data_IF_621973725347
#
_entry.id   IF_621973725347
#
_cell.length_a   1.000
_cell.length_b   1.000
_cell.length_c   1.000
_cell.angle_alpha   90.00
_cell.angle_beta   90.00
_cell.angle_gamma   90.00
#
_symmetry.space_group_name_H-M   'P 1'
#
loop_
_entity.id
_entity.type
_entity.pdbx_description
1 polymer ?
#
# COMPACT_ATOMS: atom_id res chain seq x y z
N UNK A 1 7.00 -29.37 -13.54
CA UNK A 1 7.72 -30.51 -14.29
C UNK A 1 6.84 -31.85 -14.39
N UNK A 2 7.15 -32.63 -15.36
CA UNK A 2 6.43 -33.46 -16.67
C UNK A 2 7.28 -34.33 -16.20
N UNK A 3 6.73 -35.69 -15.85
CA UNK A 3 7.42 -37.33 -16.59
C UNK A 3 7.18 -37.41 -17.99
N UNK A 4 8.08 -38.32 -18.48
CA UNK A 4 8.01 -38.89 -20.08
C UNK A 4 6.92 -40.03 -19.54
N UNK A 5 5.98 -40.53 -20.26
CA UNK A 5 5.32 -42.17 -19.85
C UNK A 5 5.76 -42.99 -20.75
N UNK A 6 6.91 -43.04 -21.78
CA UNK A 6 7.74 -44.28 -21.90
C UNK A 6 9.17 -44.33 -21.72
N UNK A 7 10.44 -43.15 -20.83
CA UNK A 7 11.30 -42.97 -20.63
C UNK A 7 11.72 -43.11 -19.10
N UNK A 8 10.40 -42.13 -18.53
CA UNK A 8 10.70 -41.56 -17.05
C UNK A 8 11.87 -40.49 -16.98
N UNK A 9 11.89 -40.28 -17.95
CA UNK A 9 12.33 -38.83 -17.56
C UNK A 9 12.00 -37.45 -17.32
N UNK A 10 12.49 -36.54 -16.27
CA UNK A 10 11.94 -35.73 -16.50
C UNK A 10 12.04 -34.58 -17.32
N UNK A 11 11.25 -33.72 -17.83
CA UNK A 11 10.94 -32.94 -18.64
C UNK A 11 10.19 -31.01 -18.25
N UNK A 12 10.93 -30.35 -18.73
CA UNK A 12 10.27 -28.97 -18.62
C UNK A 12 8.63 -28.94 -18.93
N UNK A 13 7.63 -28.17 -18.13
CA UNK A 13 6.48 -28.66 -18.83
C UNK A 13 5.93 -27.64 -20.30
N UNK A 14 6.91 -27.35 -21.07
CA UNK A 14 6.50 -26.49 -22.28
C UNK A 14 6.59 -27.69 -23.39
N UNK A 15 7.65 -28.67 -23.26
CA UNK A 15 7.73 -29.21 -24.18
C UNK A 15 7.26 -30.17 -24.83
N UNK A 16 7.18 -30.38 -25.67
CA UNK A 16 6.31 -31.00 -26.95
C UNK A 16 6.70 -32.32 -27.13
N UNK A 17 7.66 -32.55 -27.36
CA UNK A 17 7.95 -34.17 -27.47
C UNK A 17 9.42 -34.40 -26.32
N UNK A 18 9.29 -35.79 -26.32
CA UNK A 18 10.70 -36.20 -24.74
C UNK A 18 11.71 -36.09 -25.91
N UNK A 19 13.15 -35.31 -25.58
CA UNK A 19 14.21 -34.93 -26.20
C UNK A 19 15.35 -36.50 -26.35
N UNK A 20 14.93 -37.48 -25.10
CA UNK A 20 15.44 -38.75 -24.88
C UNK A 20 14.98 -39.94 -25.80
N UNK A 21 13.63 -40.07 -26.00
CA UNK A 21 13.22 -41.11 -26.75
C UNK A 21 12.03 -40.54 -27.60
N UNK A 22 11.86 -39.23 -28.58
CA UNK A 22 10.89 -38.66 -29.04
C UNK A 22 9.17 -38.98 -29.22
N UNK A 23 8.84 -39.48 -27.77
CA UNK A 23 7.70 -39.50 -27.58
C UNK A 23 7.33 -38.38 -27.54
N UNK A 24 5.77 -38.56 -28.40
CA UNK A 24 4.75 -37.42 -27.97
C UNK A 24 4.30 -37.44 -26.49
N UNK A 25 4.48 -35.93 -25.58
CA UNK A 25 4.24 -35.60 -24.28
C UNK A 25 2.97 -34.57 -24.42
N UNK A 26 2.19 -34.34 -25.59
CA UNK A 26 1.45 -33.32 -25.95
C UNK A 26 0.35 -33.98 -24.65
N UNK A 27 -0.10 -35.18 -24.65
CA UNK A 27 -1.24 -35.91 -24.05
C UNK A 27 -1.14 -35.99 -22.20
N UNK A 28 0.30 -35.58 -22.07
CA UNK A 28 0.79 -36.16 -20.65
C UNK A 28 0.13 -34.61 -19.51
N UNK A 29 -0.62 -35.05 -18.71
CA UNK A 29 -1.17 -34.17 -17.50
C UNK A 29 -0.45 -33.16 -17.36
N UNK A 30 -0.25 -31.98 -17.60
CA UNK A 30 0.78 -30.85 -17.39
C UNK A 30 0.03 -30.13 -15.76
N UNK A 31 1.08 -30.03 -14.76
CA UNK A 31 0.17 -28.92 -13.96
C UNK A 31 -0.32 -27.69 -14.46
N UNK A 32 -1.58 -27.42 -14.42
CA UNK A 32 -1.76 -25.90 -14.16
C UNK A 32 -1.11 -25.23 -13.80
N UNK A 33 -0.74 -23.70 -14.43
CA UNK A 33 0.09 -23.02 -13.48
C UNK A 33 -0.94 -22.64 -12.67
N UNK A 34 -0.53 -22.42 -11.45
CA UNK A 34 -1.42 -22.33 -10.33
C UNK A 34 -1.43 -20.39 -10.37
N UNK A 35 -2.76 -20.62 -11.04
CA UNK A 35 -3.07 -19.02 -11.39
C UNK A 35 -2.95 -18.70 -10.29
N UNK A 36 -2.03 -17.21 -10.20
CA UNK A 36 -1.69 -16.58 -9.38
C UNK A 36 -2.90 -15.88 -8.74
N UNK A 37 -3.54 -15.98 -7.52
CA UNK A 37 -4.73 -15.91 -6.70
C UNK A 37 -4.53 -14.43 -7.11
N UNK A 38 -5.20 -14.11 -7.85
CA UNK A 38 -5.45 -12.60 -7.85
C UNK A 38 -6.36 -12.22 -7.33
N UNK A 39 -5.77 -11.33 -5.44
CA UNK A 39 -6.30 -10.93 -4.42
C UNK A 39 -7.67 -10.41 -4.95
N UNK A 40 -8.89 -11.04 -4.65
CA UNK A 40 -9.70 -10.76 -4.97
C UNK A 40 -10.27 -9.55 -4.35
N UNK A 41 -9.88 -8.17 -4.64
CA UNK A 41 -10.08 -6.91 -4.83
C UNK A 41 -11.89 -6.96 -4.61
N UNK A 42 -12.55 -6.62 -3.70
CA UNK A 42 -13.71 -6.51 -3.97
C UNK A 42 -14.68 -6.12 -5.06
N UNK A 43 -15.07 -7.07 -6.16
CA UNK A 43 -15.54 -7.17 -7.53
C UNK A 43 -16.83 -5.72 -7.77
N UNK A 44 -17.00 -5.15 -6.64
CA UNK A 44 -17.64 -3.42 -7.17
C UNK A 44 -17.51 -2.46 -6.71
N UNK A 45 -16.26 -2.08 -7.14
CA UNK A 45 -15.64 -0.81 -6.49
C UNK A 45 -15.08 -0.37 -8.36
N UNK A 46 -15.84 1.29 -8.61
CA UNK A 46 -15.19 1.50 -9.55
C UNK A 46 -13.87 2.25 -9.95
N UNK A 47 -13.20 1.39 -10.68
CA UNK A 47 -11.84 2.36 -11.08
C UNK A 47 -11.58 3.70 -10.73
N UNK A 48 -12.30 4.06 -11.69
CA UNK A 48 -12.29 5.77 -11.88
C UNK A 48 -12.30 6.28 -10.36
N UNK A 49 -13.04 5.90 -9.36
CA UNK A 49 -12.90 6.60 -7.85
C UNK A 49 -12.15 5.82 -7.58
N UNK A 50 -11.22 4.93 -7.54
CA UNK A 50 -10.40 4.28 -6.61
C UNK A 50 -9.18 5.02 -7.20
N UNK A 51 -9.34 5.35 -8.67
CA UNK A 51 -8.06 6.09 -9.26
C UNK A 51 -7.94 7.90 -8.46
N UNK A 52 -9.51 8.31 -8.33
CA UNK A 52 -9.40 9.77 -8.21
C UNK A 52 -9.28 9.75 -6.64
N UNK A 53 -9.22 8.54 -5.71
CA UNK A 53 -9.00 8.69 -4.34
C UNK A 53 -7.25 8.62 -4.41
N UNK A 54 -6.75 7.77 -5.04
CA UNK A 54 -5.67 7.83 -4.97
C UNK A 54 -4.87 8.65 -5.50
N UNK A 55 -4.86 9.85 -7.00
CA UNK A 55 -4.78 10.87 -6.61
C UNK A 55 -4.67 12.23 -5.56
N UNK A 56 -6.24 12.12 -4.98
CA UNK A 56 -6.62 13.01 -3.71
C UNK A 56 -5.28 12.40 -2.65
N UNK A 57 -5.01 11.66 -2.23
CA UNK A 57 -3.57 11.45 -1.25
C UNK A 57 -2.54 11.13 -1.82
N UNK A 58 -1.80 11.06 -3.05
CA UNK A 58 -0.99 11.73 -3.36
C UNK A 58 -0.84 13.42 -3.68
N UNK A 59 -1.83 14.03 -3.94
CA UNK A 59 -1.74 15.58 -3.34
C UNK A 59 -1.40 15.85 -1.88
N UNK A 60 -2.73 15.14 -0.96
CA UNK A 60 -2.33 15.55 0.40
C UNK A 60 -1.18 14.86 0.73
N UNK A 61 -0.46 14.73 0.85
CA UNK A 61 0.93 14.34 0.89
C UNK A 61 1.72 15.10 0.69
N UNK A 62 1.71 15.99 -0.62
CA UNK A 62 2.37 16.88 -1.55
C UNK A 62 2.19 18.19 -0.43
N UNK A 63 0.49 18.46 -0.22
CA UNK A 63 -0.04 19.76 0.75
C UNK A 63 0.71 19.55 1.91
N UNK A 64 0.66 18.55 2.89
CA UNK A 64 1.10 18.13 4.05
C UNK A 64 3.37 18.17 4.15
N UNK A 65 3.57 17.80 3.01
CA UNK A 65 5.09 17.85 2.97
C UNK A 65 5.64 19.28 2.65
N UNK A 66 4.45 20.09 2.22
CA UNK A 66 4.98 21.65 1.47
C UNK A 66 4.26 22.49 2.71
N UNK A 67 3.44 22.08 3.86
CA UNK A 67 3.24 22.85 4.78
C UNK A 67 4.66 22.39 6.22
N UNK A 68 5.03 21.06 6.23
CA UNK A 68 6.25 21.13 6.94
C UNK A 68 7.30 21.89 6.61
N UNK A 69 7.55 22.00 5.26
CA UNK A 69 8.48 22.89 4.50
C UNK A 69 8.43 24.70 5.18
N UNK A 70 7.17 24.87 4.94
CA UNK A 70 6.68 25.88 5.08
C UNK A 70 6.59 26.30 6.80
N UNK A 71 6.62 25.65 8.04
CA UNK A 71 6.47 25.69 9.22
C UNK A 71 7.80 25.21 9.76
N UNK A 72 9.18 25.05 9.06
CA UNK A 72 10.28 24.84 9.14
C UNK A 72 10.83 26.11 8.81
N UNK A 73 10.65 27.01 8.63
CA UNK A 73 11.03 28.20 8.05
C UNK A 73 10.57 29.38 9.74
N UNK A 74 9.94 29.12 10.51
CA UNK A 74 9.01 29.37 11.42
C UNK A 74 9.81 29.10 12.78
N UNK A 75 9.79 27.63 12.97
CA UNK A 75 10.66 27.37 13.91
C UNK A 75 11.84 27.47 13.96
N UNK A 76 12.82 27.19 15.03
CA UNK A 76 14.22 27.54 14.55
C UNK A 76 14.86 26.70 15.36
N UNK A 77 13.98 25.89 16.27
CA UNK A 77 14.76 24.99 17.20
C UNK A 77 14.43 23.68 16.49
N UNK A 78 13.57 23.26 15.55
CA UNK A 78 13.57 22.01 14.83
C UNK A 78 13.37 21.78 13.44
N UNK A 79 13.95 23.38 12.31
CA UNK A 79 13.74 23.50 11.16
C UNK A 79 14.53 22.46 10.36
N UNK A 80 15.90 21.69 10.89
CA UNK A 80 16.85 21.08 9.99
C UNK A 80 16.06 19.57 10.21
N UNK A 81 15.24 19.31 10.98
CA UNK A 81 14.22 18.05 11.14
C UNK A 81 12.91 17.97 10.30
N UNK A 82 12.05 19.27 10.34
CA UNK A 82 10.94 19.52 9.55
C UNK A 82 11.08 19.50 8.02
N UNK A 83 12.26 20.19 7.78
CA UNK A 83 13.06 20.07 6.29
C UNK A 83 13.22 19.12 5.74
N UNK A 84 13.63 18.13 6.46
CA UNK A 84 13.84 16.78 6.09
C UNK A 84 12.85 15.71 5.92
N UNK A 85 11.64 15.94 7.04
CA UNK A 85 10.35 15.46 6.94
C UNK A 85 9.59 16.05 5.82
N UNK A 86 9.72 17.32 5.66
CA UNK A 86 8.72 17.84 4.89
C UNK A 86 9.43 17.22 3.38
N UNK A 87 10.27 16.98 2.90
CA UNK A 87 10.76 16.84 1.75
C UNK A 87 10.69 15.20 1.10
N UNK A 88 10.79 14.43 2.43
CA UNK A 88 10.38 13.66 2.39
C UNK A 88 9.31 12.99 1.57
N UNK A 89 8.12 13.60 2.73
CA UNK A 89 6.32 13.72 2.60
C UNK A 89 6.30 14.35 0.89
N UNK A 90 7.25 15.10 0.29
CA UNK A 90 6.67 15.76 -0.80
C UNK A 90 7.16 14.62 -1.74
N UNK A 91 8.39 13.77 -1.24
CA UNK A 91 9.13 13.08 -2.29
C UNK A 91 7.98 11.38 -2.19
N UNK A 92 7.55 11.24 -1.34
CA UNK A 92 6.48 10.29 -1.27
C UNK A 92 5.40 10.84 -2.21
N UNK A 93 4.93 12.07 -2.09
CA UNK A 93 3.59 12.48 -2.64
C UNK A 93 4.27 12.27 -4.12
N UNK A 94 4.69 13.11 -4.64
CA UNK A 94 5.42 12.61 -6.01
C UNK A 94 5.63 11.41 -6.55
N UNK A 95 5.93 10.48 -5.86
CA UNK A 95 6.45 9.08 -5.82
C UNK A 95 5.06 8.58 -6.17
N UNK A 96 4.02 8.79 -5.77
CA UNK A 96 2.50 7.77 -5.76
C UNK A 96 1.90 8.52 -6.85
N UNK A 97 2.40 9.30 -7.44
CA UNK A 97 1.30 10.11 -8.66
C UNK A 97 2.73 9.37 -9.82
N UNK A 98 3.62 9.36 -9.73
CA UNK A 98 4.72 8.41 -10.44
C UNK A 98 4.11 7.23 -10.48
N UNK A 99 4.02 6.31 -9.79
CA UNK A 99 2.80 4.96 -9.47
C UNK A 99 4.20 3.93 -8.96
N UNK A 100 5.40 4.55 -8.44
CA UNK A 100 6.46 3.93 -8.41
C UNK A 100 6.18 2.84 -7.40
N UNK A 101 5.99 1.55 -7.69
CA UNK A 101 5.98 0.30 -6.71
C UNK A 101 6.80 0.30 -5.45
N UNK A 102 7.92 0.64 -5.62
CA UNK A 102 8.75 0.93 -4.17
C UNK A 102 8.20 1.59 -2.94
N UNK A 103 7.23 2.78 -3.40
CA UNK A 103 6.95 4.12 -2.90
C UNK A 103 5.56 3.72 -2.40
N UNK A 104 4.83 3.08 -2.99
CA UNK A 104 3.32 2.04 -2.99
C UNK A 104 3.74 1.61 -1.65
N UNK A 105 4.42 0.65 -1.90
CA UNK A 105 5.07 -0.42 -0.51
C UNK A 105 5.33 0.66 1.20
N UNK A 106 5.92 1.50 0.50
CA UNK A 106 6.65 1.90 1.99
C UNK A 106 5.43 3.10 2.67
N UNK A 107 4.81 3.36 1.66
CA UNK A 107 3.76 4.40 1.86
C UNK A 107 2.68 4.12 2.83
N UNK A 108 1.97 2.52 2.25
CA UNK A 108 1.43 1.68 2.74
C UNK A 108 1.69 1.38 4.47
N UNK A 109 2.86 0.94 4.61
CA UNK A 109 3.76 0.44 5.90
C UNK A 109 3.97 2.18 6.67
N UNK A 110 4.04 2.91 6.38
CA UNK A 110 3.49 4.38 6.90
C UNK A 110 2.36 4.20 7.38
N UNK A 111 1.22 4.15 6.55
CA UNK A 111 -0.13 4.60 6.91
C UNK A 111 -0.66 3.87 7.53
N UNK A 112 -0.09 2.31 7.73
CA UNK A 112 0.01 1.15 8.64
C UNK A 112 0.23 1.32 10.45
N UNK A 113 1.60 2.21 9.79
CA UNK A 113 2.08 2.67 11.27
C UNK A 113 1.48 3.97 11.91
N UNK A 114 1.07 4.53 10.78
CA UNK A 114 0.35 5.89 11.54
C UNK A 114 -0.96 5.12 11.97
N UNK A 115 -1.67 4.68 11.33
CA UNK A 115 -2.68 4.40 11.93
C UNK A 115 -2.75 3.45 13.50
N UNK A 116 -1.97 2.41 13.68
CA UNK A 116 -1.45 2.02 15.06
C UNK A 116 -1.06 3.52 16.18
N UNK A 117 -0.42 3.93 15.35
CA UNK A 117 -0.43 5.72 16.30
C UNK A 117 -1.81 6.59 17.05
N UNK A 118 -2.31 6.73 15.55
CA UNK A 118 -3.76 7.32 16.09
C UNK A 118 -4.64 6.46 16.62
N UNK A 119 -4.79 5.17 17.01
CA UNK A 119 -5.59 4.21 17.68
C UNK A 119 -4.93 4.36 19.21
N UNK A 120 -3.51 4.05 19.30
CA UNK A 120 -2.82 4.77 20.97
C UNK A 120 -3.05 6.24 21.52
N UNK A 121 -2.85 6.98 20.23
CA UNK A 121 -3.12 8.51 20.68
C UNK A 121 -4.55 8.68 20.64
N UNK A 122 -5.27 7.67 20.15
CA UNK A 122 -7.14 7.93 20.59
C UNK A 122 -7.26 7.28 22.25
N UNK A 123 -6.64 5.96 22.33
CA UNK A 123 -6.97 5.73 23.71
C UNK A 123 -6.47 6.99 25.12
N UNK A 124 -5.29 7.39 24.52
CA UNK A 124 -4.87 8.67 25.36
C UNK A 124 -5.29 9.88 25.57
N UNK A 125 -6.26 9.95 24.33
CA UNK A 125 -7.15 11.14 24.29
C UNK A 125 -7.99 10.96 25.50
N UNK A 126 -9.19 9.83 25.29
CA UNK A 126 -9.58 9.29 26.59
C UNK A 126 -9.11 9.73 27.64
N UNK A 127 -8.36 9.01 28.34
CA UNK A 127 -7.82 9.62 29.78
C UNK A 127 -7.64 11.15 29.73
N UNK A 128 -7.28 12.03 28.96
CA UNK A 128 -7.20 13.36 29.06
C UNK A 128 -8.29 13.57 29.01
N UNK A 129 -9.54 13.04 28.76
CA UNK A 129 -10.61 14.00 29.14
C UNK A 129 -11.24 13.72 30.48
N UNK A 130 -10.49 12.78 31.23
CA UNK A 130 -10.99 12.62 32.46
C UNK A 130 -9.81 14.04 33.49
N UNK A 131 -8.85 14.55 32.13
CA UNK A 131 -8.27 15.77 33.10
C UNK A 131 -8.47 16.97 32.24
N UNK A 132 -9.31 17.00 31.30
CA UNK A 132 -9.00 18.14 30.58
C UNK A 132 -10.77 18.05 30.02
N UNK A 133 -11.64 17.36 30.51
CA UNK A 133 -12.82 17.57 30.05
C UNK A 133 -13.24 17.72 28.38
N UNK A 134 -13.81 18.78 28.17
CA UNK A 134 -14.05 18.97 26.70
C UNK A 134 -13.10 19.01 25.76
N UNK A 135 -12.46 19.35 25.64
CA UNK A 135 -10.95 19.31 24.93
C UNK A 135 -10.14 18.21 24.40
N UNK A 136 -10.55 17.37 25.26
CA UNK A 136 -10.16 15.98 25.14
C UNK A 136 -10.88 15.12 24.15
N UNK A 137 -12.07 15.30 24.21
CA UNK A 137 -13.18 15.03 23.14
C UNK A 137 -13.15 15.67 22.01
N UNK A 138 -12.85 16.45 21.35
CA UNK A 138 -12.85 17.27 20.54
C UNK A 138 -11.80 16.47 19.66
N UNK A 139 -10.10 16.90 20.72
CA UNK A 139 -9.28 15.91 20.18
C UNK A 139 -9.34 14.48 19.56
N UNK A 140 -10.10 13.48 20.37
CA UNK A 140 -11.06 12.30 20.25
C UNK A 140 -11.63 12.62 18.64
N UNK A 141 -12.55 12.89 18.45
CA UNK A 141 -13.07 13.31 17.21
C UNK A 141 -12.34 13.50 16.25
N UNK A 142 -11.24 14.26 16.16
CA UNK A 142 -10.60 14.78 15.16
C UNK A 142 -9.16 13.55 15.04
N UNK A 143 -8.47 12.54 15.90
CA UNK A 143 -8.53 11.67 15.75
C UNK A 143 -9.31 10.24 15.02
N UNK A 144 -10.14 10.52 15.15
CA UNK A 144 -11.20 9.60 14.70
C UNK A 144 -11.08 9.25 13.21
N UNK A 145 -11.00 10.67 12.61
CA UNK A 145 -11.19 11.35 11.56
C UNK A 145 -9.84 10.70 11.00
N UNK A 146 -8.73 11.03 11.42
CA UNK A 146 -7.43 10.53 10.87
C UNK A 146 -7.34 9.11 10.94
N UNK A 147 -7.61 8.33 11.78
CA UNK A 147 -7.53 6.67 11.82
C UNK A 147 -8.43 6.27 10.41
N UNK A 148 -9.79 7.26 10.05
CA UNK A 148 -10.92 6.92 8.63
C UNK A 148 -9.61 7.15 7.54
N UNK A 149 -8.96 8.35 7.39
CA UNK A 149 -7.96 9.41 6.18
C UNK A 149 -7.21 7.64 6.36
N UNK A 150 -6.68 7.08 7.10
CA UNK A 150 -5.63 6.08 7.17
C UNK A 150 -5.78 4.60 6.50
N UNK A 151 -7.42 4.39 7.43
CA UNK A 151 -7.34 3.54 6.94
C UNK A 151 -8.16 3.58 5.37
N UNK A 152 -8.58 4.50 4.35
CA UNK A 152 -9.20 4.51 3.42
C UNK A 152 -8.20 4.80 2.27
N UNK A 153 -6.76 5.67 2.81
CA UNK A 153 -5.52 5.53 2.18
C UNK A 153 -4.81 3.79 1.82
N UNK A 154 -4.77 2.85 3.52
CA UNK A 154 -4.29 1.41 3.08
C UNK A 154 -5.08 0.95 2.28
N UNK A 155 -6.53 0.92 2.22
CA UNK A 155 -7.75 0.98 1.41
C UNK A 155 -7.63 0.79 -0.02
N UNK A 156 -6.99 1.87 -0.80
CA UNK A 156 -7.37 2.47 -1.79
C UNK A 156 -5.81 2.00 -2.68
N UNK A 157 -4.74 2.13 -1.57
CA UNK A 157 -3.24 1.19 -2.25
C UNK A 157 -3.24 -0.10 -2.80
N UNK A 158 -4.09 -0.86 -1.33
CA UNK A 158 -4.72 -2.08 -1.61
C UNK A 158 -4.99 -2.70 -2.74
N UNK A 159 -6.12 -1.63 -3.67
CA UNK A 159 -7.17 -2.09 -4.35
C UNK A 159 -5.95 -2.12 -5.71
N UNK A 160 -5.55 -0.53 -5.84
CA UNK A 160 -4.58 -0.20 -6.78
C UNK A 160 -3.55 -0.65 -7.34
N UNK A 161 -3.23 -1.78 -6.09
CA UNK A 161 -1.82 -3.19 -6.32
C UNK A 161 -2.34 -3.95 -7.16
N UNK A 162 -3.90 -4.27 -7.07
CA UNK A 162 -4.62 -5.21 -7.80
C UNK A 162 -5.21 -5.16 -9.24
N UNK A 163 -5.12 -3.66 -9.67
CA UNK A 163 -5.50 -3.19 -11.35
C UNK A 163 -4.09 -3.30 -12.09
N UNK A 164 -3.02 -3.40 -11.38
CA UNK A 164 -1.96 -2.89 -12.09
C UNK A 164 -1.56 -4.57 -12.32
#
# INVERSE_FOLDING_TARGET
>A
MIQCPNCNQTLPDWVQSCQFCGADTKKVVRPKPVKKQVRVGSGYSNPALIWGLYYFFAAWWILDGAGLLFLSQQVRFFSTFLLVCGTLCLAFGLGLILRIPLIRNIANYIAFIGLIGYVLDLFFSFLMMLGMGWTGLLLALFLIFNICICGAQIWVLGETDGLD
#
